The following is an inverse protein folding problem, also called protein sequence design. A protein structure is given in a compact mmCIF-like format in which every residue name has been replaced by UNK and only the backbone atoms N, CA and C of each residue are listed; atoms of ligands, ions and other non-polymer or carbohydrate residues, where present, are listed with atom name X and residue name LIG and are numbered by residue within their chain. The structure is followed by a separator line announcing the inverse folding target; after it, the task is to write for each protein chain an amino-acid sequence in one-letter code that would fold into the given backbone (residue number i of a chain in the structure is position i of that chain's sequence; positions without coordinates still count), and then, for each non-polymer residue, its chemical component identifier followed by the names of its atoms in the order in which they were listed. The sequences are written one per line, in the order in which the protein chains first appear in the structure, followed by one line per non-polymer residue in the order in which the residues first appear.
data_IF_357425932705
#
_entry.id   IF_357425932705
#
_cell.length_a   1.000
_cell.length_b   1.000
_cell.length_c   1.000
_cell.angle_alpha   90.00
_cell.angle_beta   90.00
_cell.angle_gamma   90.00
#
_symmetry.space_group_name_H-M   'P 1'
#
loop_
_entity.id
_entity.type
_entity.pdbx_description
1 polymer ?
#
# COMPACT_ATOMS: atom_id res chain seq x y z
N UNK A 1 28.54 24.74 38.60
CA UNK A 1 29.73 24.04 37.80
C UNK A 1 29.96 22.93 38.50
N UNK A 2 28.77 21.85 38.10
CA UNK A 2 29.05 20.35 39.11
C UNK A 2 29.39 19.51 38.07
N UNK A 3 30.59 18.47 38.35
CA UNK A 3 30.94 17.68 37.53
C UNK A 3 29.98 16.64 37.32
N UNK A 4 29.47 16.37 35.90
CA UNK A 4 28.76 15.20 35.49
C UNK A 4 29.75 13.89 35.20
N UNK A 5 31.17 13.89 35.89
CA UNK A 5 32.25 12.84 35.83
C UNK A 5 32.39 11.62 35.88
N UNK A 6 31.90 11.80 37.51
CA UNK A 6 31.89 10.19 38.47
C UNK A 6 30.91 9.39 38.44
N UNK A 7 30.37 9.12 37.27
CA UNK A 7 28.93 8.11 37.80
C UNK A 7 28.91 7.14 36.17
N UNK A 8 29.69 7.10 35.15
CA UNK A 8 30.08 6.10 34.38
C UNK A 8 31.22 6.21 33.97
N UNK A 9 31.62 4.44 34.93
CA UNK A 9 33.43 4.13 35.10
C UNK A 9 33.51 3.89 33.31
N UNK A 10 33.43 4.48 32.46
CA UNK A 10 34.19 4.34 30.87
C UNK A 10 35.49 4.96 31.18
N UNK A 11 36.39 4.04 30.89
CA UNK A 11 37.55 4.39 30.09
C UNK A 11 37.72 5.11 29.30
N UNK A 12 38.86 6.60 29.28
CA UNK A 12 39.00 7.03 28.72
C UNK A 12 39.72 7.10 27.08
N UNK A 13 39.34 5.92 26.72
CA UNK A 13 39.87 5.62 25.12
C UNK A 13 39.45 4.71 24.27
N UNK A 14 37.93 4.41 25.16
CA UNK A 14 36.87 3.77 24.09
C UNK A 14 36.66 4.01 22.99
N UNK A 15 36.65 4.65 21.62
CA UNK A 15 35.62 4.81 20.70
C UNK A 15 34.49 4.99 20.86
N UNK A 16 33.88 5.91 21.56
CA UNK A 16 32.50 5.94 21.35
C UNK A 16 31.95 6.04 19.80
N UNK A 17 30.92 4.84 19.71
CA UNK A 17 30.21 4.75 18.24
C UNK A 17 30.15 6.01 17.36
N UNK A 18 31.02 5.39 16.22
CA UNK A 18 30.69 6.43 15.03
C UNK A 18 29.80 6.79 14.85
N UNK A 19 29.05 7.88 14.92
CA UNK A 19 27.69 8.13 14.41
C UNK A 19 27.02 7.71 13.37
N UNK A 20 26.26 6.74 13.47
CA UNK A 20 25.72 6.19 12.04
C UNK A 20 25.75 7.49 10.93
N UNK A 21 25.70 6.95 9.78
CA UNK A 21 25.34 8.46 9.17
C UNK A 21 24.23 9.44 9.65
N UNK A 22 23.90 10.14 9.89
CA UNK A 22 22.80 10.91 10.86
C UNK A 22 21.39 10.65 9.42
N UNK A 23 20.59 10.72 9.68
CA UNK A 23 18.96 10.38 8.83
C UNK A 23 19.57 11.37 7.63
N UNK A 24 19.77 11.09 6.27
CA UNK A 24 20.18 11.80 5.25
C UNK A 24 18.60 12.11 4.71
N UNK A 25 18.17 13.83 5.05
CA UNK A 25 16.77 14.34 4.99
C UNK A 25 16.68 13.79 3.41
N UNK A 26 15.93 13.19 3.01
CA UNK A 26 14.97 12.62 1.62
C UNK A 26 14.42 14.39 1.28
N UNK A 27 15.35 14.56 0.37
CA UNK A 27 15.07 15.56 0.05
C UNK A 27 14.20 15.34 -1.40
N UNK A 28 12.76 15.65 -1.25
CA UNK A 28 11.77 15.20 -2.47
C UNK A 28 12.02 15.93 -3.47
N UNK A 29 12.47 15.20 -4.60
CA UNK A 29 12.61 15.70 -5.88
C UNK A 29 12.20 16.01 -7.29
N UNK A 30 10.97 15.48 -6.93
CA UNK A 30 10.06 14.90 -7.95
C UNK A 30 8.23 15.42 -7.20
N UNK A 31 7.16 15.71 -7.71
CA UNK A 31 5.86 15.83 -7.31
C UNK A 31 5.71 14.22 -7.57
N UNK A 32 4.29 14.16 -6.16
CA UNK A 32 4.28 12.68 -5.75
C UNK A 32 2.49 13.19 -5.39
N UNK A 33 1.47 12.43 -6.50
CA UNK A 33 0.24 12.77 -6.29
C UNK A 33 -0.58 11.55 -6.17
N UNK A 34 -1.08 11.43 -5.43
CA UNK A 34 -2.32 10.08 -4.79
C UNK A 34 -3.13 10.10 -5.95
N UNK A 35 -3.12 9.70 -7.77
CA UNK A 35 -3.85 9.60 -8.53
C UNK A 35 -5.43 8.65 -7.97
N UNK A 36 -4.84 7.97 -7.43
CA UNK A 36 -5.90 6.36 -6.73
C UNK A 36 -6.67 7.14 -5.49
N UNK A 37 -5.97 7.65 -4.87
CA UNK A 37 -6.52 8.06 -3.72
C UNK A 37 -7.66 9.40 -4.16
N UNK A 38 -7.36 10.24 -5.13
CA UNK A 38 -8.10 11.28 -5.47
C UNK A 38 -9.35 10.73 -6.80
N UNK A 39 -9.09 9.23 -7.20
CA UNK A 39 -10.15 8.27 -7.96
C UNK A 39 -11.04 7.79 -6.96
N UNK A 40 -10.63 7.53 -5.63
CA UNK A 40 -11.35 6.45 -4.74
C UNK A 40 -12.23 7.78 -4.25
N UNK A 41 -11.96 8.90 -4.22
CA UNK A 41 -12.81 10.06 -3.16
C UNK A 41 -14.36 10.38 -4.17
N UNK A 42 -13.98 10.39 -5.92
CA UNK A 42 -15.36 10.74 -6.46
C UNK A 42 -15.65 9.06 -6.86
N UNK A 43 -15.06 8.43 -6.37
CA UNK A 43 -15.57 7.18 -6.63
C UNK A 43 -16.72 6.44 -5.24
N UNK A 44 -16.37 6.90 -4.40
CA UNK A 44 -17.04 6.75 -2.59
C UNK A 44 -17.86 8.25 -2.75
N UNK A 45 -18.07 9.24 -3.01
CA UNK A 45 -19.31 10.23 -3.51
C UNK A 45 -20.74 9.59 -4.75
N UNK A 46 -19.90 8.87 -4.91
CA UNK A 46 -20.97 7.81 -6.28
C UNK A 46 -21.41 6.89 -5.21
N UNK A 47 -21.16 5.82 -4.31
CA UNK A 47 -21.16 4.70 -3.49
C UNK A 47 -22.31 5.52 -2.36
N UNK A 48 -21.53 6.46 -1.82
CA UNK A 48 -22.58 7.08 -0.67
C UNK A 48 -23.83 7.57 -0.96
N UNK A 49 -23.93 8.67 -1.73
CA UNK A 49 -25.51 8.52 -3.05
C UNK A 49 -26.05 7.47 -3.41
N UNK A 50 -25.62 5.92 -3.84
CA UNK A 50 -26.61 4.98 -4.06
C UNK A 50 -26.62 4.36 -2.50
N UNK A 51 -26.04 4.62 -1.47
CA UNK A 51 -26.68 3.89 -0.30
C UNK A 51 -27.72 4.81 0.34
N UNK A 52 -27.20 6.33 0.18
CA UNK A 52 -28.87 6.80 0.54
C UNK A 52 -29.82 6.83 -0.09
N UNK A 53 -29.65 6.69 -1.19
CA UNK A 53 -30.87 6.04 -2.24
C UNK A 53 -31.06 4.61 -1.98
N UNK A 54 -30.72 3.75 -1.54
CA UNK A 54 -31.12 2.35 -0.96
C UNK A 54 -31.45 2.19 0.72
N UNK A 55 -31.01 3.12 1.36
CA UNK A 55 -31.88 3.89 2.63
C UNK A 55 -33.25 3.73 2.82
N UNK A 56 -33.18 5.24 1.98
CA UNK A 56 -34.48 6.15 1.21
C UNK A 56 -35.25 5.35 0.81
N UNK A 57 -35.47 4.31 -0.34
CA UNK A 57 -36.17 3.46 -1.04
C UNK A 57 -36.27 2.53 -0.21
N UNK A 58 -35.42 1.82 1.37
CA UNK A 58 -35.96 0.49 2.44
C UNK A 58 -36.76 1.18 3.06
N UNK A 59 -36.92 2.71 3.46
CA UNK A 59 -37.87 3.19 4.72
C UNK A 59 -38.75 3.91 4.13
N UNK A 60 -38.54 3.94 2.38
CA UNK A 60 -40.20 4.45 1.75
C UNK A 60 -41.52 3.54 2.27
N UNK A 61 -42.74 4.59 2.41
CA UNK A 61 -43.57 4.05 2.65
C UNK A 61 -44.58 4.40 1.02
N UNK A 62 -44.96 3.17 0.35
CA UNK A 62 -45.16 2.64 -1.15
C UNK A 62 -46.04 3.84 -1.43
N UNK A 63 -47.05 3.87 -0.49
CA UNK A 63 -48.10 4.57 -1.06
C UNK A 63 -48.52 6.04 -0.69
N UNK A 64 -47.51 6.56 -0.13
CA UNK A 64 -47.37 7.84 -0.14
C UNK A 64 -46.13 8.95 -0.91
N UNK A 65 -45.32 7.72 -1.23
CA UNK A 65 -44.06 8.19 -1.75
C UNK A 65 -44.34 7.06 -3.30
N UNK A 66 -44.34 7.49 -4.27
CA UNK A 66 -44.68 6.26 -5.53
C UNK A 66 -43.55 5.81 -6.32
N UNK A 67 -43.06 6.92 -6.39
CA UNK A 67 -41.45 6.98 -7.23
C UNK A 67 -40.38 7.94 -6.56
N UNK A 68 -39.20 6.86 -5.78
CA UNK A 68 -37.97 7.56 -5.58
C UNK A 68 -37.26 7.38 -6.48
N UNK A 69 -36.96 8.45 -7.41
CA UNK A 69 -36.15 8.00 -8.59
C UNK A 69 -34.26 8.50 -8.11
N UNK A 70 -33.57 7.09 -8.90
CA UNK A 70 -32.38 6.88 -9.12
C UNK A 70 -31.48 7.66 -8.91
N UNK A 71 -30.59 8.22 -8.12
CA UNK A 71 -29.84 9.22 -8.43
C UNK A 71 -28.98 9.67 -9.97
N UNK A 72 -28.94 10.76 -10.46
CA UNK A 72 -28.26 10.47 -11.64
C UNK A 72 -26.75 11.30 -11.63
N UNK A 73 -26.02 10.62 -12.42
CA UNK A 73 -24.50 10.97 -12.02
C UNK A 73 -23.78 11.29 -13.57
N UNK A 74 -23.38 12.59 -13.73
CA UNK A 74 -22.87 12.85 -14.66
C UNK A 74 -21.61 12.73 -14.53
N UNK A 75 -21.21 11.80 -15.08
CA UNK A 75 -19.96 10.65 -15.36
C UNK A 75 -18.83 12.03 -15.79
N UNK A 76 -19.13 12.90 -16.95
CA UNK A 76 -18.26 13.29 -17.48
C UNK A 76 -17.88 14.67 -16.75
N UNK A 77 -18.77 15.40 -16.09
CA UNK A 77 -18.36 16.59 -15.14
C UNK A 77 -17.54 15.85 -13.84
N UNK A 78 -17.87 14.49 -13.67
CA UNK A 78 -16.78 14.45 -12.42
C UNK A 78 -15.77 13.61 -12.88
N UNK A 79 -15.49 13.56 -13.87
CA UNK A 79 -14.27 13.19 -14.58
C UNK A 79 -13.45 14.07 -14.75
N UNK A 80 -14.09 15.29 -15.43
CA UNK A 80 -13.57 16.63 -15.03
C UNK A 80 -13.01 17.15 -13.34
N UNK A 81 -14.27 16.76 -12.94
CA UNK A 81 -13.50 17.19 -10.93
C UNK A 81 -12.29 16.48 -10.97
N UNK A 82 -12.09 14.97 -11.22
CA UNK A 82 -11.35 14.29 -11.09
C UNK A 82 -9.54 15.02 -11.42
N UNK A 83 -9.68 15.73 -13.01
CA UNK A 83 -8.60 15.94 -13.11
C UNK A 83 -8.13 17.53 -12.75
N UNK A 84 -9.01 18.20 -12.21
CA UNK A 84 -9.13 19.22 -11.71
C UNK A 84 -8.41 19.17 -10.49
N UNK A 85 -8.83 18.28 -9.54
CA UNK A 85 -7.98 17.76 -8.07
C UNK A 85 -6.52 17.19 -8.89
N UNK A 86 -6.34 16.78 -9.34
CA UNK A 86 -4.98 15.93 -9.77
C UNK A 86 -4.42 17.47 -10.07
N UNK A 87 -4.54 17.88 -11.15
CA UNK A 87 -4.00 19.50 -11.28
C UNK A 87 -3.70 20.11 -10.32
N UNK A 88 -4.63 20.63 -9.09
CA UNK A 88 -4.24 20.86 -8.05
C UNK A 88 -3.19 20.37 -7.08
N UNK A 89 -3.15 19.05 -6.72
CA UNK A 89 -2.88 18.30 -5.76
C UNK A 89 -1.01 18.52 -6.59
N UNK A 90 -1.12 18.21 -8.24
CA UNK A 90 0.27 18.18 -8.82
C UNK A 90 0.52 19.65 -9.15
N UNK A 91 -0.03 20.70 -8.73
CA UNK A 91 0.65 22.28 -8.43
C UNK A 91 1.19 22.29 -7.23
N UNK A 92 0.05 21.70 -5.82
CA UNK A 92 0.48 22.57 -4.56
C UNK A 92 2.15 21.21 -4.47
N UNK A 93 2.31 19.94 -4.88
CA UNK A 93 3.51 19.01 -4.73
C UNK A 93 4.86 19.95 -5.33
N UNK A 94 4.87 20.51 -6.90
CA UNK A 94 5.77 21.16 -6.91
C UNK A 94 5.89 22.09 -6.42
N UNK A 95 4.80 23.37 -5.95
CA UNK A 95 5.36 24.43 -4.79
C UNK A 95 6.17 23.91 -3.66
N UNK A 96 5.67 22.59 -3.62
CA UNK A 96 6.87 21.83 -1.70
C UNK A 96 8.07 21.63 -2.48
N UNK A 97 8.44 21.67 -3.65
CA UNK A 97 9.74 21.10 -3.78
C UNK A 97 10.86 22.37 -3.30
N UNK A 98 11.91 21.49 -2.99
CA UNK A 98 13.03 22.51 -2.46
C UNK A 98 14.10 22.69 -3.51
N UNK A 99 13.80 22.35 -4.63
CA UNK A 99 14.52 21.69 -6.02
C UNK A 99 13.71 22.76 -7.01
N UNK A 100 14.33 23.43 -7.98
CA UNK A 100 13.59 24.04 -9.20
C UNK A 100 12.83 22.33 -10.26
N UNK A 101 11.90 21.87 -10.20
CA UNK A 101 11.58 20.86 -10.68
C UNK A 101 10.60 21.87 -12.33
N UNK A 102 11.47 20.81 -13.23
CA UNK A 102 11.09 20.83 -14.82
C UNK A 102 10.20 19.66 -15.20
N UNK A 103 8.92 20.04 -15.37
CA UNK A 103 7.72 18.60 -15.36
C UNK A 103 8.36 18.59 -17.07
N UNK A 104 8.34 17.04 -17.30
CA UNK A 104 8.42 16.21 -18.37
C UNK A 104 7.42 16.56 -19.60
N UNK A 105 7.04 16.91 -20.54
CA UNK A 105 5.60 17.09 -21.54
C UNK A 105 5.02 16.12 -21.41
N UNK A 106 3.67 16.39 -21.08
CA UNK A 106 2.75 15.26 -21.09
C UNK A 106 2.79 15.01 -19.49
N UNK A 107 3.56 15.56 -18.53
CA UNK A 107 3.33 14.68 -17.17
C UNK A 107 2.05 14.97 -16.44
N UNK A 108 1.50 16.00 -16.22
CA UNK A 108 0.42 16.37 -15.66
C UNK A 108 -1.11 15.65 -16.40
N UNK A 109 -0.89 15.53 -17.84
CA UNK A 109 -1.77 14.93 -19.09
C UNK A 109 -2.12 13.23 -18.23
N UNK A 110 -0.51 12.84 -17.99
CA UNK A 110 -0.73 11.74 -18.17
C UNK A 110 -1.43 10.68 -16.76
N UNK A 111 -0.76 11.73 -15.52
CA UNK A 111 -1.29 11.67 -14.16
C UNK A 111 -2.96 11.71 -13.84
N UNK A 112 -3.68 12.78 -14.71
CA UNK A 112 -4.80 13.16 -14.91
C UNK A 112 -6.00 12.06 -15.60
N UNK A 113 -5.30 11.48 -16.96
CA UNK A 113 -5.94 10.28 -17.50
C UNK A 113 -5.70 8.84 -16.80
N UNK A 114 -4.43 8.69 -15.81
CA UNK A 114 -4.98 7.48 -14.93
C UNK A 114 -5.67 7.95 -13.94
N UNK A 115 -5.86 8.93 -13.07
CA UNK A 115 -7.13 9.31 -12.04
C UNK A 115 -8.19 8.55 -12.73
N UNK A 116 -8.78 9.51 -13.82
CA UNK A 116 -10.11 9.52 -14.55
C UNK A 116 -10.09 7.93 -14.79
N UNK A 117 -8.88 7.28 -15.34
CA UNK A 117 -8.92 5.34 -15.73
C UNK A 117 -9.39 4.97 -14.42
N UNK A 118 -8.76 4.84 -13.39
CA UNK A 118 -9.00 4.58 -12.13
C UNK A 118 -10.45 4.59 -12.04
N UNK A 119 -10.32 6.27 -11.70
CA UNK A 119 -12.21 6.10 -11.47
C UNK A 119 -12.68 5.52 -12.58
N UNK A 120 -13.08 5.80 -13.63
CA UNK A 120 -14.09 4.52 -14.32
C UNK A 120 -14.35 3.69 -14.61
N UNK A 121 -12.69 3.27 -14.47
CA UNK A 121 -12.86 1.63 -13.99
C UNK A 121 -13.47 0.56 -13.06
N UNK A 122 -13.77 1.90 -11.94
CA UNK A 122 -14.37 1.04 -10.64
C UNK A 122 -15.87 1.47 -10.41
N UNK A 123 -16.19 2.41 -10.89
CA UNK A 123 -17.46 2.94 -11.14
C UNK A 123 -18.29 1.81 -12.60
N UNK A 124 -17.57 1.76 -13.82
CA UNK A 124 -18.14 0.54 -14.60
C UNK A 124 -18.39 -0.53 -13.85
N UNK A 125 -17.42 -1.17 -12.85
CA UNK A 125 -17.27 -2.24 -12.14
C UNK A 125 -18.71 -2.34 -11.39
N UNK A 126 -18.71 -1.42 -10.62
CA UNK A 126 -20.25 -0.82 -9.61
C UNK A 126 -21.14 -1.18 -10.51
N UNK A 127 -21.44 -0.36 -11.99
CA UNK A 127 -22.29 -0.50 -12.90
C UNK A 127 -22.87 -2.10 -13.02
N UNK A 128 -21.29 -2.30 -13.27
CA UNK A 128 -21.98 -4.21 -13.43
C UNK A 128 -22.73 -4.79 -13.12
N UNK A 129 -21.82 -4.94 -11.30
CA UNK A 129 -22.52 -5.26 -10.05
C UNK A 129 -23.89 -5.01 -9.88
N UNK A 130 -24.23 -3.54 -10.52
CA UNK A 130 -25.78 -3.18 -9.76
C UNK A 130 -27.04 -3.10 -10.81
N UNK A 131 -26.12 -3.62 -12.52
CA UNK A 131 -26.74 -4.16 -13.66
C UNK A 131 -27.68 -2.22 -14.02
N UNK A 132 -26.64 -1.21 -13.69
CA UNK A 132 -27.08 -0.04 -14.13
C UNK A 132 -26.49 0.31 -15.72
N UNK A 133 -27.26 0.09 -16.42
CA UNK A 133 -27.11 0.26 -17.65
C UNK A 133 -26.80 1.75 -18.12
N UNK A 134 -27.38 2.77 -17.41
CA UNK A 134 -27.33 3.63 -17.56
C UNK A 134 -25.66 4.78 -17.47
N UNK A 135 -25.50 4.06 -16.41
CA UNK A 135 -23.95 4.40 -15.57
C UNK A 135 -22.77 3.38 -16.80
N UNK A 136 -23.40 2.72 -17.48
CA UNK A 136 -22.49 1.23 -17.44
C UNK A 136 -22.17 1.97 -19.15
N UNK A 137 -23.01 2.47 -20.05
CA UNK A 137 -23.19 3.63 -21.39
C UNK A 137 -21.96 4.54 -21.07
N UNK A 138 -22.42 5.66 -19.81
CA UNK A 138 -21.22 6.69 -19.47
C UNK A 138 -20.07 6.50 -19.81
N UNK A 139 -19.76 5.25 -19.19
CA UNK A 139 -18.47 4.92 -19.05
C UNK A 139 -18.34 4.76 -19.85
N UNK A 140 -18.55 3.43 -20.89
CA UNK A 140 -18.11 3.55 -21.70
C UNK A 140 -17.96 4.40 -23.49
N UNK A 141 -19.33 5.28 -23.15
CA UNK A 141 -18.98 6.57 -23.96
C UNK A 141 -17.92 7.39 -23.54
N UNK A 142 -17.65 7.76 -22.41
CA UNK A 142 -15.91 8.02 -22.14
C UNK A 142 -14.51 7.19 -22.15
N UNK A 143 -14.57 6.14 -22.32
CA UNK A 143 -13.78 5.02 -22.34
C UNK A 143 -14.45 3.77 -22.76
N UNK A 144 -14.09 3.68 -24.31
CA UNK A 144 -14.52 2.39 -25.12
C UNK A 144 -13.68 1.10 -24.56
N UNK A 145 -12.20 1.38 -24.33
CA UNK A 145 -11.50 0.44 -23.40
C UNK A 145 -11.85 -0.17 -22.46
N UNK A 146 -12.59 0.11 -21.91
CA UNK A 146 -13.11 -0.33 -20.30
C UNK A 146 -14.41 -1.92 -20.83
N UNK A 147 -14.78 -1.92 -22.02
CA UNK A 147 -15.40 -3.07 -22.63
C UNK A 147 -14.37 -4.57 -22.47
N UNK A 148 -14.27 -5.73 -22.00
CA UNK A 148 -13.87 -6.30 -22.19
C UNK A 148 -13.51 -7.06 -23.56
N UNK A 149 -12.25 -6.91 -24.09
CA UNK A 149 -12.21 -7.80 -24.98
C UNK A 149 -13.13 -9.41 -25.55
N UNK A 150 -13.80 -9.30 -26.86
CA UNK A 150 -14.56 -10.48 -26.57
C UNK A 150 -13.60 -11.77 -26.91
N UNK A 151 -13.50 -12.44 -25.93
CA UNK A 151 -12.78 -13.76 -25.53
C UNK A 151 -13.38 -14.62 -26.54
N UNK A 152 -12.54 -15.63 -27.47
CA UNK A 152 -13.40 -16.61 -27.84
C UNK A 152 -13.22 -17.60 -26.52
N UNK A 153 -13.76 -19.11 -27.16
CA UNK A 153 -13.99 -19.84 -25.98
C UNK A 153 -12.81 -20.60 -25.95
N UNK A 154 -11.75 -20.83 -26.41
CA UNK A 154 -9.90 -21.25 -26.21
C UNK A 154 -9.73 -20.06 -25.11
N UNK A 155 -9.76 -18.88 -25.72
CA UNK A 155 -9.27 -18.32 -24.85
C UNK A 155 -9.80 -17.58 -23.01
N UNK A 156 -11.15 -18.19 -23.00
CA UNK A 156 -11.89 -18.23 -21.53
C UNK A 156 -11.10 -19.33 -21.05
N UNK A 157 -10.75 -20.67 -21.54
CA UNK A 157 -10.07 -22.05 -21.10
C UNK A 157 -8.56 -21.34 -20.86
N UNK A 158 -8.31 -20.57 -21.63
CA UNK A 158 -6.52 -20.63 -21.29
C UNK A 158 -6.43 -19.67 -19.76
N UNK A 159 -7.68 -18.76 -19.95
CA UNK A 159 -7.49 -17.45 -18.44
C UNK A 159 -8.22 -18.43 -17.88
N UNK A 160 -8.80 -19.65 -17.14
CA UNK A 160 -8.97 -20.19 -16.39
C UNK A 160 -8.27 -20.98 -16.16
N UNK A 161 -7.29 -21.54 -16.44
CA UNK A 161 -6.36 -22.13 -16.49
C UNK A 161 -5.25 -21.19 -15.66
N UNK A 162 -4.82 -20.22 -16.24
CA UNK A 162 -4.36 -19.42 -15.74
C UNK A 162 -4.99 -18.76 -14.18
N UNK A 163 -5.95 -18.16 -13.79
CA UNK A 163 -6.67 -18.16 -12.85
C UNK A 163 -6.33 -19.47 -11.78
N UNK A 164 -6.14 -20.52 -11.95
CA UNK A 164 -5.95 -21.49 -11.16
C UNK A 164 -4.85 -21.55 -10.57
N UNK A 165 -3.61 -21.56 -11.40
CA UNK A 165 -2.39 -20.98 -11.33
C UNK A 165 -2.24 -20.09 -10.61
N UNK A 166 -2.16 -18.92 -10.86
CA UNK A 166 -2.63 -17.76 -9.71
C UNK A 166 -3.09 -18.38 -8.35
N UNK A 167 -4.28 -18.75 -8.32
CA UNK A 167 -4.34 -19.02 -7.01
C UNK A 167 -3.56 -20.09 -6.22
N UNK A 168 -3.21 -21.33 -7.04
CA UNK A 168 -2.52 -22.45 -6.35
C UNK A 168 -1.19 -21.42 -5.91
N UNK A 169 -0.35 -20.64 -6.66
CA UNK A 169 0.61 -19.90 -6.31
C UNK A 169 0.15 -18.69 -5.03
N UNK A 170 -0.75 -18.33 -4.94
CA UNK A 170 -1.05 -17.04 -3.48
C UNK A 170 -1.71 -18.38 -2.42
N UNK A 171 -1.97 -19.19 -2.74
CA UNK A 171 -2.08 -20.26 -1.80
C UNK A 171 -0.53 -20.61 -1.37
N UNK A 172 0.23 -21.16 -1.85
CA UNK A 172 2.17 -21.35 -1.77
C UNK A 172 2.75 -20.34 -1.05
N UNK A 173 2.28 -19.00 -1.71
CA UNK A 173 2.77 -17.88 -0.70
C UNK A 173 2.30 -17.54 0.75
N UNK A 174 0.92 -18.17 0.61
CA UNK A 174 0.15 -18.00 2.13
C UNK A 174 0.53 -18.57 3.40
N UNK A 175 0.96 -19.90 2.83
CA UNK A 175 1.27 -20.73 3.77
C UNK A 175 3.04 -20.71 3.96
N UNK A 176 3.90 -20.25 2.67
CA UNK A 176 5.09 -20.06 3.60
C UNK A 176 5.57 -19.12 4.10
N UNK A 177 4.27 -17.79 4.21
CA UNK A 177 4.26 -16.79 5.21
C UNK A 177 3.32 -17.07 6.48
N UNK A 178 3.29 -17.87 6.84
CA UNK A 178 2.14 -18.46 8.18
C UNK A 178 3.19 -19.21 8.66
N UNK A 179 4.21 -19.78 7.89
CA UNK A 179 5.71 -20.98 8.23
C UNK A 179 6.59 -19.84 8.91
N UNK A 180 6.83 -18.38 7.77
CA UNK A 180 7.64 -17.70 8.23
C UNK A 180 7.10 -16.90 9.51
N UNK A 181 5.79 -16.88 10.16
CA UNK A 181 5.26 -16.21 10.72
C UNK A 181 5.53 -17.21 12.23
N UNK A 182 5.56 -18.17 11.95
CA UNK A 182 5.49 -19.25 13.17
C UNK A 182 6.69 -19.29 13.89
N UNK A 183 7.73 -19.19 12.78
CA UNK A 183 9.50 -19.38 12.65
C UNK A 183 9.72 -18.57 13.66
N UNK A 184 9.36 -16.75 13.28
CA UNK A 184 9.55 -15.58 13.47
C UNK A 184 8.89 -15.45 15.37
N UNK A 185 7.79 -16.19 15.80
CA UNK A 185 6.90 -16.20 17.29
C UNK A 185 7.98 -17.17 17.93
N UNK A 186 8.59 -18.55 17.29
CA UNK A 186 9.90 -19.02 18.13
C UNK A 186 10.81 -18.47 18.84
N UNK A 187 11.28 -17.95 17.10
CA UNK A 187 12.74 -17.02 18.04
C UNK A 187 12.39 -15.94 18.95
N UNK A 188 11.42 -15.20 18.81
CA UNK A 188 10.82 -14.29 19.76
C UNK A 188 10.51 -14.98 21.52
N UNK A 189 10.01 -16.40 21.41
CA UNK A 189 10.38 -17.02 22.39
C UNK A 189 11.57 -17.43 23.03
N UNK A 190 12.35 -18.07 22.10
CA UNK A 190 13.74 -18.17 22.01
C UNK A 190 14.54 -16.85 22.94
N UNK A 191 14.21 -15.72 22.32
CA UNK A 191 14.64 -14.37 22.92
C UNK A 191 14.42 -14.19 24.57
N UNK A 192 12.94 -14.58 24.91
CA UNK A 192 12.52 -13.88 26.13
C UNK A 192 13.19 -15.12 27.12
N UNK A 193 13.57 -16.42 26.64
CA UNK A 193 13.64 -17.33 27.77
C UNK A 193 15.47 -17.04 27.72
N UNK A 194 16.19 -16.48 26.47
CA UNK A 194 17.64 -16.44 27.23
C UNK A 194 17.43 -14.97 28.26
N UNK A 195 16.57 -13.80 27.80
CA UNK A 195 16.70 -12.83 28.73
C UNK A 195 16.05 -12.96 30.32
N UNK A 196 15.29 -13.96 30.53
CA UNK A 196 14.79 -14.77 31.63
C UNK A 196 15.94 -15.46 32.42
N UNK A 197 17.01 -15.71 31.87
CA UNK A 197 17.84 -17.05 32.26
C UNK A 197 18.96 -15.95 32.46
N UNK A 198 19.36 -14.74 31.88
CA UNK A 198 20.46 -14.52 32.21
C UNK A 198 20.02 -13.17 32.98
N UNK A 199 18.68 -12.86 33.66
CA UNK A 199 18.49 -11.69 34.39
C UNK A 199 19.38 -11.95 35.96
N UNK A 200 19.72 -11.05 36.35
CA UNK A 200 20.64 -10.71 37.10
C UNK A 200 22.34 -11.21 37.01
N UNK A 201 22.21 -11.35 35.88
CA UNK A 201 23.87 -11.62 35.67
C UNK A 201 24.52 -10.19 34.98
N UNK A 202 25.81 -10.23 35.67
CA UNK A 202 26.91 -8.44 35.50
C UNK A 202 27.05 -9.12 34.02
N UNK A 203 26.88 -9.91 33.51
CA UNK A 203 27.53 -10.39 31.56
C UNK A 203 27.08 -9.39 30.84
N UNK A 204 28.51 -9.36 29.95
CA UNK A 204 28.36 -8.34 28.46
C UNK A 204 27.28 -9.30 27.28
N UNK A 205 26.48 -9.62 27.70
CA UNK A 205 26.13 -10.77 26.68
C UNK A 205 24.11 -10.50 26.23
N UNK A 206 24.14 -9.71 27.30
CA UNK A 206 22.83 -9.27 27.08
C UNK A 206 21.70 -9.34 25.59
N UNK A 207 22.95 -9.02 24.67
CA UNK A 207 21.85 -8.68 23.25
C UNK A 207 22.38 -9.44 22.34
N UNK A 208 22.62 -11.15 22.39
CA UNK A 208 23.62 -11.83 21.91
C UNK A 208 22.39 -13.13 20.62
N UNK A 209 21.20 -13.04 20.99
CA UNK A 209 20.75 -13.37 20.61
C UNK A 209 19.24 -12.21 19.70
N UNK A 210 19.35 -11.50 20.88
CA UNK A 210 18.70 -10.40 20.47
C UNK A 210 19.70 -9.70 18.96
N UNK A 211 20.32 -9.40 18.88
CA UNK A 211 21.55 -9.19 17.58
C UNK A 211 20.97 -10.35 16.42
N UNK A 212 20.66 -11.61 16.56
CA UNK A 212 20.84 -12.56 16.08
C UNK A 212 19.27 -12.60 15.36
N UNK A 213 18.53 -12.11 15.78
CA UNK A 213 16.92 -12.28 15.47
C UNK A 213 16.95 -10.44 14.95
N UNK A 214 17.27 -9.57 15.17
CA UNK A 214 17.48 -8.46 14.52
C UNK A 214 18.31 -8.84 12.96
N UNK A 215 19.71 -9.08 13.02
CA UNK A 215 20.28 -9.42 11.52
C UNK A 215 19.53 -10.59 10.58
N UNK A 216 18.56 -11.43 11.11
CA UNK A 216 17.64 -12.59 10.72
C UNK A 216 16.22 -11.61 9.90
N UNK A 217 15.79 -11.03 10.53
CA UNK A 217 15.22 -9.80 10.11
C UNK A 217 15.30 -8.98 8.88
N UNK A 218 16.69 -8.03 9.16
CA UNK A 218 17.10 -7.40 8.51
C UNK A 218 17.52 -8.25 6.70
N UNK A 219 18.07 -9.59 6.68
CA UNK A 219 18.09 -10.10 5.88
C UNK A 219 17.20 -10.62 5.52
N UNK A 220 16.09 -11.55 6.08
CA UNK A 220 15.15 -11.53 5.35
C UNK A 220 13.93 -9.97 4.49
N UNK A 221 14.14 -9.20 5.09
CA UNK A 221 13.71 -8.03 4.54
C UNK A 221 14.94 -7.62 3.33
N UNK A 222 15.98 -7.38 3.66
CA UNK A 222 16.98 -7.75 2.12
C UNK A 222 16.37 -8.28 1.05
N UNK A 223 16.25 -9.86 1.27
CA UNK A 223 15.94 -10.77 0.93
C UNK A 223 14.78 -10.52 -0.32
N UNK A 224 13.81 -10.49 0.52
CA UNK A 224 12.38 -10.07 -0.21
C UNK A 224 12.89 -8.86 -1.03
N UNK A 225 13.50 -7.40 -0.77
CA UNK A 225 13.92 -6.36 -1.35
C UNK A 225 14.60 -6.88 -2.87
N UNK A 226 15.80 -7.92 -2.55
CA UNK A 226 16.80 -8.03 -4.05
C UNK A 226 16.40 -9.28 -4.47
N UNK A 227 15.26 -10.42 -4.59
CA UNK A 227 15.10 -11.27 -5.06
C UNK A 227 16.19 -12.82 -4.75
N UNK A 228 17.26 -12.14 -3.94
CA UNK A 228 18.63 -13.25 -4.12
C UNK A 228 17.92 -14.18 -2.43
N UNK A 229 18.23 -15.48 -3.25
CA UNK A 229 18.11 -16.63 -2.09
C UNK A 229 19.05 -16.36 -0.92
N UNK A 230 18.50 -16.64 0.07
CA UNK A 230 19.17 -16.53 1.53
C UNK A 230 20.47 -17.50 1.77
N UNK A 231 21.28 -16.76 2.10
CA UNK A 231 22.76 -18.02 2.39
C UNK A 231 22.45 -17.14 3.37
N UNK A 232 22.06 -18.00 4.57
CA UNK A 232 22.29 -17.41 6.15
C UNK A 232 23.60 -18.50 6.70
N UNK A 233 24.42 -17.61 7.17
CA UNK A 233 25.26 -18.45 7.57
C UNK A 233 25.11 -17.89 9.01
N UNK A 234 24.49 -18.29 10.15
CA UNK A 234 24.63 -17.77 11.24
C UNK A 234 26.30 -18.52 12.27
N UNK A 235 26.84 -17.52 12.53
CA UNK A 235 28.14 -17.49 12.90
C UNK A 235 27.90 -18.67 14.26
N UNK A 236 28.32 -19.60 14.22
CA UNK A 236 28.20 -20.17 15.28
C UNK A 236 29.31 -20.03 16.36
N UNK A 237 29.19 -19.30 17.37
CA UNK A 237 30.56 -18.80 18.31
C UNK A 237 30.21 -20.02 19.72
N UNK A 238 31.60 -21.18 19.09
CA UNK A 238 31.99 -22.10 20.34
C UNK A 238 31.83 -21.36 21.51
N UNK A 239 31.57 -21.80 22.84
CA UNK A 239 31.40 -21.71 24.33
C UNK A 239 32.76 -21.80 25.14
#
# INVERSE_FOLDING_TARGET
MGNFEQQTGLAKNIPTRLAGPGDVPFVKRRPTVDTRGIATGFFNAIVGKLDEYDEKAKKRNRFLDPTIERPKFPLKEMAEGVRAEVEAAYKQEIASLKVPYNPPEGELDALEDEAVRYFLTDVYRLAKASSDDDLRQQCLSLMPELEPPALDNDQLKQLGVLQRRFDKVTEDIQDVFATMLEALAELDAITREESSLLAGTNQIGNDRLMRQREYLRYELVRALETGRQLDLKIPVARW
#
